data_IF_171288642223
#
_entry.id   IF_171288642223
#
_cell.length_a   1.000
_cell.length_b   1.000
_cell.length_c   1.000
_cell.angle_alpha   90.00
_cell.angle_beta   90.00
_cell.angle_gamma   90.00
#
_symmetry.space_group_name_H-M   'P 1'
#
loop_
_entity.id
_entity.type
_entity.pdbx_description
1 polymer ?
#
# COMPACT_ATOMS: atom_id res chain seq x y z
N UNK A 1 -6.56 -0.67 -12.25
CA UNK A 1 -7.61 -1.86 -12.09
C UNK A 1 -8.62 -1.67 -10.69
N UNK A 2 -9.45 -2.93 -10.84
CA UNK A 2 -10.20 -2.58 -9.38
C UNK A 2 -9.53 -3.36 -8.77
N UNK A 3 -9.45 -3.06 -7.49
CA UNK A 3 -8.39 -3.86 -6.38
C UNK A 3 -9.84 -5.14 -5.98
N UNK A 4 -9.53 -6.44 -5.56
CA UNK A 4 -10.40 -6.79 -5.20
C UNK A 4 -9.71 -7.90 -3.85
N UNK A 5 -10.38 -8.62 -2.96
CA UNK A 5 -10.15 -9.43 -1.93
C UNK A 5 -8.43 -9.81 -1.62
N UNK A 6 -7.79 -10.24 -3.07
CA UNK A 6 -6.48 -10.32 -2.91
C UNK A 6 -5.81 -9.16 -2.43
N UNK A 7 -6.13 -8.16 -2.68
CA UNK A 7 -5.52 -6.42 -2.07
C UNK A 7 -4.97 -6.49 -0.63
N UNK A 8 -6.28 -7.25 -0.07
CA UNK A 8 -6.14 -7.23 1.70
C UNK A 8 -4.58 -8.39 1.99
N UNK A 9 -4.97 -9.31 1.50
CA UNK A 9 -3.36 -9.95 1.67
C UNK A 9 -2.57 -9.58 1.20
N UNK A 10 -2.07 -8.65 0.05
CA UNK A 10 -1.19 -8.07 -0.85
C UNK A 10 -0.44 -6.85 0.25
N UNK A 11 -1.51 -6.45 1.24
CA UNK A 11 -0.83 -5.10 1.88
C UNK A 11 -0.98 -5.12 3.16
N UNK A 12 -2.03 -6.25 3.75
CA UNK A 12 -1.82 -6.30 5.25
C UNK A 12 -1.75 -7.45 5.75
N UNK A 13 -1.36 -8.79 4.56
CA UNK A 13 -1.04 -9.68 5.48
C UNK A 13 -1.87 -10.08 6.52
N UNK A 14 -0.95 -10.55 7.77
CA UNK A 14 -2.11 -11.64 8.74
C UNK A 14 -3.31 -10.75 9.29
N UNK A 15 -3.17 -9.68 9.33
CA UNK A 15 -4.13 -8.87 8.97
C UNK A 15 -5.37 -8.82 8.13
N UNK A 16 -5.18 -9.15 6.91
CA UNK A 16 -6.28 -9.37 6.09
C UNK A 16 -7.54 -10.23 6.21
N UNK A 17 -7.50 -11.20 7.29
CA UNK A 17 -8.11 -12.05 7.97
C UNK A 17 -9.26 -11.18 8.59
N UNK A 18 -8.40 -10.42 9.48
CA UNK A 18 -9.83 -9.60 10.62
C UNK A 18 -10.39 -8.44 9.78
N UNK A 19 -9.45 -7.73 8.59
CA UNK A 19 -10.22 -6.58 8.04
C UNK A 19 -11.04 -7.43 6.91
N UNK A 20 -11.28 -8.61 6.63
CA UNK A 20 -12.04 -9.41 5.30
C UNK A 20 -13.80 -9.38 6.74
N UNK A 21 -12.95 -9.72 7.55
CA UNK A 21 -14.15 -10.25 9.09
C UNK A 21 -14.80 -8.78 9.32
N UNK A 22 -14.59 -7.83 9.11
CA UNK A 22 -14.96 -6.32 9.01
C UNK A 22 -15.51 -5.62 8.22
N UNK A 23 -15.17 -5.79 6.69
CA UNK A 23 -15.79 -5.89 5.41
C UNK A 23 -16.97 -6.85 5.79
N UNK A 24 -17.17 -7.71 6.56
CA UNK A 24 -18.59 -8.56 5.67
C UNK A 24 -19.55 -7.79 7.04
N UNK A 25 -18.92 -7.42 8.51
CA UNK A 25 -19.66 -7.02 9.09
C UNK A 25 -20.19 -5.63 8.92
N UNK A 26 -19.74 -5.06 8.14
CA UNK A 26 -19.95 -3.79 7.51
C UNK A 26 -21.20 -3.87 6.01
N UNK A 27 -20.88 -5.36 5.58
CA UNK A 27 -22.01 -5.40 4.10
C UNK A 27 -23.03 -5.70 5.33
N UNK A 28 -22.98 -6.51 6.07
CA UNK A 28 -24.28 -6.74 6.34
C UNK A 28 -25.15 -5.86 7.81
N UNK A 29 -24.69 -5.04 8.28
CA UNK A 29 -25.10 -3.79 9.15
C UNK A 29 -25.78 -3.04 7.99
N UNK A 30 -25.09 -2.93 6.78
CA UNK A 30 -26.13 -2.23 6.07
C UNK A 30 -27.13 -3.01 4.86
N UNK A 31 -26.89 -4.48 4.87
CA UNK A 31 -27.65 -4.61 4.04
C UNK A 31 -29.46 -5.14 5.02
N UNK A 32 -28.90 -5.15 6.17
CA UNK A 32 -29.88 -5.23 7.63
C UNK A 32 -30.14 -4.21 8.69
N UNK A 33 -30.37 -2.98 8.04
CA UNK A 33 -30.65 -2.08 8.69
C UNK A 33 -31.50 -1.73 10.10
N UNK A 34 -32.24 -2.37 9.83
CA UNK A 34 -33.32 -3.10 11.06
C UNK A 34 -33.21 -3.69 11.75
N UNK A 35 -32.06 -4.75 11.29
CA UNK A 35 -31.79 -5.59 12.25
C UNK A 35 -30.66 -5.55 13.73
N UNK A 36 -30.83 -6.09 15.05
CA UNK A 36 -29.78 -6.29 15.72
C UNK A 36 -28.45 -7.13 14.87
N UNK A 37 -27.22 -6.91 14.54
CA UNK A 37 -25.69 -7.29 13.88
C UNK A 37 -25.16 -6.78 14.88
N UNK A 38 -24.42 -8.17 15.29
CA UNK A 38 -23.20 -8.07 16.32
C UNK A 38 -22.02 -8.73 15.67
N UNK A 39 -20.64 -8.53 15.65
CA UNK A 39 -19.45 -8.92 15.23
C UNK A 39 -19.58 -10.17 17.20
N UNK A 40 -19.31 -11.50 16.87
CA UNK A 40 -18.98 -12.00 17.97
C UNK A 40 -17.68 -12.39 18.26
N UNK A 41 -17.26 -11.78 19.34
CA UNK A 41 -15.86 -11.96 19.82
C UNK A 41 -15.17 -13.68 19.79
N UNK A 42 -14.40 -13.92 19.26
CA UNK A 42 -13.61 -14.94 19.52
C UNK A 42 -13.17 -15.28 21.45
N UNK A 43 -14.33 -15.23 22.14
CA UNK A 43 -13.70 -15.96 23.31
C UNK A 43 -13.42 -17.83 22.87
N UNK A 44 -12.16 -18.23 23.34
CA UNK A 44 -11.65 -19.36 23.17
C UNK A 44 -12.18 -20.39 22.82
N UNK A 45 -13.08 -20.86 21.87
CA UNK A 45 -13.84 -22.24 21.79
C UNK A 45 -15.17 -21.80 20.98
N UNK A 46 -15.57 -20.31 20.57
CA UNK A 46 -17.01 -20.18 19.92
C UNK A 46 -16.60 -20.62 18.73
N UNK A 47 -16.53 -21.62 18.15
CA UNK A 47 -17.91 -22.51 17.18
C UNK A 47 -18.08 -22.06 16.14
N UNK A 48 -17.79 -20.93 15.35
CA UNK A 48 -17.95 -20.46 13.82
C UNK A 48 -18.92 -19.83 13.55
N UNK A 49 -19.30 -18.90 14.06
CA UNK A 49 -19.78 -17.67 14.37
C UNK A 49 -18.94 -16.33 14.31
N UNK A 50 -19.08 -16.00 13.36
CA UNK A 50 -18.44 -14.26 13.21
C UNK A 50 -19.37 -13.29 13.30
N UNK A 51 -20.26 -13.21 13.05
CA UNK A 51 -21.68 -11.99 12.97
C UNK A 51 -22.83 -12.91 13.29
N UNK A 52 -23.44 -12.21 14.00
CA UNK A 52 -25.12 -12.44 14.41
C UNK A 52 -25.95 -11.78 14.33
N UNK A 53 -27.05 -11.99 13.39
CA UNK A 53 -28.28 -10.56 12.88
C UNK A 53 -29.26 -11.40 13.35
N UNK A 54 -29.68 -10.99 13.81
CA UNK A 54 -31.37 -11.02 14.43
C UNK A 54 -32.50 -9.80 14.07
N UNK A 55 -33.62 -10.19 13.21
CA UNK A 55 -34.27 -9.37 12.54
C UNK A 55 -35.80 -8.97 13.21
N UNK A 56 -36.32 -8.12 13.16
CA UNK A 56 -37.18 -7.84 14.16
C UNK A 56 -38.46 -8.92 14.31
N UNK A 57 -38.66 -10.03 13.32
CA UNK A 57 -39.58 -10.59 13.49
C UNK A 57 -39.25 -12.12 14.02
N UNK A 58 -37.55 -11.97 14.63
CA UNK A 58 -37.44 -13.02 15.39
C UNK A 58 -36.28 -13.91 14.23
N UNK A 59 -36.31 -14.10 12.97
CA UNK A 59 -35.31 -14.97 12.36
C UNK A 59 -34.07 -14.53 12.56
N UNK A 60 -32.80 -15.56 12.64
CA UNK A 60 -31.74 -15.74 12.59
C UNK A 60 -31.20 -15.77 11.98
N UNK A 61 -29.40 -15.13 11.42
CA UNK A 61 -28.72 -15.88 10.92
C UNK A 61 -27.48 -15.49 11.72
N UNK A 62 -26.57 -16.34 11.49
CA UNK A 62 -25.56 -16.64 11.35
C UNK A 62 -25.03 -16.63 10.60
N UNK A 63 -23.78 -15.84 10.43
CA UNK A 63 -22.66 -15.67 9.34
C UNK A 63 -21.55 -15.83 9.79
N UNK A 64 -20.58 -17.18 8.62
CA UNK A 64 -19.17 -17.38 9.01
C UNK A 64 -18.33 -17.00 8.08
N UNK A 65 -16.88 -16.46 8.17
CA UNK A 65 -16.08 -15.63 6.98
C UNK A 65 -15.03 -17.02 7.68
N UNK A 66 -14.94 -16.84 5.91
CA UNK A 66 -13.80 -18.24 5.44
C UNK A 66 -12.42 -17.10 4.91
N UNK A 67 -10.97 -16.49 5.22
CA UNK A 67 -10.43 -15.98 4.20
C UNK A 67 -9.64 -17.00 3.78
N UNK A 68 -10.47 -17.42 3.02
CA UNK A 68 -9.75 -18.67 1.41
C UNK A 68 -9.36 -17.66 0.01
N UNK A 69 -7.82 -17.79 0.20
CA UNK A 69 -7.90 -17.09 -1.05
C UNK A 69 -7.49 -17.90 -2.62
N UNK A 70 -7.00 -18.89 -2.33
CA UNK A 70 -6.71 -20.30 -3.18
C UNK A 70 -7.71 -20.83 -3.25
N UNK A 71 -7.98 -22.28 -4.18
CA UNK A 71 -8.82 -23.57 -4.42
C UNK A 71 -9.29 -24.10 -2.81
N UNK A 72 -10.30 -24.71 -3.18
CA UNK A 72 -10.82 -25.75 -1.99
C UNK A 72 -10.72 -26.52 -1.99
N UNK A 73 -9.23 -27.06 -1.25
CA UNK A 73 -8.94 -28.30 -0.61
C UNK A 73 -9.27 -29.18 0.18
N UNK A 74 -9.38 -30.21 0.51
CA UNK A 74 -10.16 -30.84 1.38
C UNK A 74 -10.36 -30.21 2.85
N UNK A 75 -8.90 -29.70 3.35
CA UNK A 75 -8.98 -29.04 4.22
C UNK A 75 -9.93 -27.92 4.82
N UNK A 76 -10.34 -27.13 3.45
CA UNK A 76 -11.03 -26.25 3.47
C UNK A 76 -12.73 -26.64 3.67
N UNK A 77 -12.52 -27.49 2.72
CA UNK A 77 -14.01 -28.44 3.16
C UNK A 77 -14.00 -28.61 4.35
N UNK A 78 -13.54 -29.45 5.07
CA UNK A 78 -13.27 -29.68 6.65
C UNK A 78 -13.50 -28.41 7.51
N UNK A 79 -12.62 -27.36 6.89
CA UNK A 79 -13.28 -26.23 7.88
C UNK A 79 -14.50 -25.56 7.78
N UNK A 80 -15.42 -25.50 6.65
CA UNK A 80 -16.47 -25.56 6.55
C UNK A 80 -17.22 -26.29 6.85
N UNK A 81 -17.16 -27.52 6.76
CA UNK A 81 -18.12 -28.59 7.44
C UNK A 81 -18.35 -28.28 8.97
N UNK A 82 -17.04 -28.29 9.67
CA UNK A 82 -16.86 -28.47 10.92
C UNK A 82 -17.60 -26.91 11.56
N UNK A 83 -17.27 -25.61 10.86
CA UNK A 83 -17.64 -24.69 11.21
C UNK A 83 -19.52 -24.55 11.05
N UNK A 84 -19.75 -25.04 10.23
CA UNK A 84 -21.57 -25.36 10.23
C UNK A 84 -22.02 -25.89 11.19
N UNK A 85 -21.56 -27.43 11.41
CA UNK A 85 -21.85 -27.95 12.59
C UNK A 85 -22.04 -27.31 13.79
N UNK A 86 -20.84 -27.40 14.14
CA UNK A 86 -20.27 -26.14 15.50
C UNK A 86 -21.37 -24.83 15.89
N UNK A 87 -21.69 -24.21 14.82
CA UNK A 87 -22.39 -23.46 14.65
C UNK A 87 -24.43 -24.25 15.09
N UNK A 88 -24.22 -25.06 14.92
CA UNK A 88 -25.77 -25.29 14.25
C UNK A 88 -25.97 -26.23 16.35
N UNK A 89 -24.69 -26.74 16.10
CA UNK A 89 -24.63 -27.54 17.84
C UNK A 89 -24.73 -26.07 19.14
N UNK A 90 -24.45 -25.41 18.76
CA UNK A 90 -24.33 -24.10 19.83
C UNK A 90 -25.01 -23.10 19.65
N UNK A 91 -26.23 -23.40 18.80
CA UNK A 91 -26.98 -22.29 18.24
C UNK A 91 -28.36 -22.60 17.66
N UNK A 92 -29.85 -21.58 17.59
CA UNK A 92 -30.52 -22.16 17.10
C UNK A 92 -30.88 -21.12 15.85
N UNK A 93 -30.61 -21.01 14.85
CA UNK A 93 -30.81 -20.28 13.59
C UNK A 93 -31.58 -20.61 12.38
N UNK A 94 -32.54 -19.63 11.65
CA UNK A 94 -32.80 -19.82 10.51
C UNK A 94 -32.23 -20.09 9.29
N UNK A 95 -30.87 -19.27 9.33
CA UNK A 95 -30.38 -18.88 8.22
C UNK A 95 -28.25 -19.28 8.16
N UNK A 96 -27.67 -19.70 7.60
CA UNK A 96 -26.53 -19.66 7.79
C UNK A 96 -25.56 -19.29 6.79
N UNK A 97 -25.18 -18.21 6.71
CA UNK A 97 -24.32 -17.76 5.34
C UNK A 97 -22.72 -17.76 5.64
N UNK A 98 -22.38 -18.57 4.12
CA UNK A 98 -20.49 -18.86 4.36
C UNK A 98 -20.41 -17.46 3.39
N UNK A 99 -18.99 -16.61 3.90
CA UNK A 99 -18.87 -15.68 3.26
C UNK A 99 -17.07 -16.16 2.97
N UNK A 100 -16.72 -15.94 1.68
CA UNK A 100 -15.21 -16.27 0.78
C UNK A 100 -15.16 -15.13 0.22
N UNK A 101 -13.78 -14.47 0.24
CA UNK A 101 -13.04 -13.85 -0.54
C UNK A 101 -12.70 -14.60 -2.07
N UNK A 102 -13.17 -15.68 -2.42
CA UNK A 102 -12.93 -16.05 -4.05
C UNK A 102 -13.87 -16.60 -4.63
N UNK A 103 -14.30 -16.87 -5.83
CA UNK A 103 -15.14 -17.38 -6.76
C UNK A 103 -14.93 -18.98 -6.58
N UNK A 104 -16.02 -19.97 -6.04
CA UNK A 104 -15.88 -21.29 -6.67
C UNK A 104 -15.82 -21.80 -7.96
N UNK A 105 -14.69 -22.42 -8.50
CA UNK A 105 -15.01 -23.37 -9.61
C UNK A 105 -15.88 -24.03 -9.92
N UNK A 106 -16.44 -24.58 -10.90
CA UNK A 106 -17.64 -25.23 -11.33
C UNK A 106 -17.39 -26.78 -10.46
N UNK A 107 -16.30 -27.49 -10.17
CA UNK A 107 -16.27 -28.51 -9.34
C UNK A 107 -16.40 -28.22 -7.75
N UNK A 108 -16.01 -27.13 -7.30
CA UNK A 108 -16.21 -26.49 -5.88
C UNK A 108 -17.62 -26.01 -5.69
N UNK A 109 -18.27 -25.16 -6.65
CA UNK A 109 -19.30 -25.06 -6.82
C UNK A 109 -20.96 -26.52 -7.07
N UNK A 110 -19.75 -27.89 -7.35
CA UNK A 110 -21.09 -29.28 -7.09
C UNK A 110 -20.58 -30.05 -5.77
N UNK A 111 -19.52 -29.56 -5.13
CA UNK A 111 -19.36 -30.05 -3.94
C UNK A 111 -20.19 -28.92 -2.66
N UNK A 112 -20.23 -27.99 -2.65
CA UNK A 112 -20.79 -26.99 -2.22
C UNK A 112 -22.53 -27.41 -2.36
N UNK A 113 -22.92 -27.22 -3.70
CA UNK A 113 -24.56 -27.69 -3.37
C UNK A 113 -24.86 -28.94 -2.99
N UNK A 114 -23.71 -30.27 -3.60
CA UNK A 114 -24.27 -31.45 -2.64
C UNK A 114 -23.91 -31.47 -1.32
N UNK A 115 -22.81 -31.20 -0.75
CA UNK A 115 -23.52 -30.40 0.55
C UNK A 115 -23.99 -29.75 1.58
N UNK A 116 -24.51 -29.43 1.09
CA UNK A 116 -25.55 -28.42 1.66
C UNK A 116 -27.08 -29.11 1.66
N UNK A 117 -27.44 -29.84 0.59
CA UNK A 117 -28.27 -30.58 0.03
C UNK A 117 -28.28 -31.42 0.80
N UNK A 118 -26.82 -31.95 1.51
CA UNK A 118 -27.35 -33.03 2.93
C UNK A 118 -27.57 -32.77 4.22
N UNK A 119 -27.52 -31.30 4.17
CA UNK A 119 -28.09 -30.39 5.84
C UNK A 119 -29.55 -30.25 5.93
N UNK A 120 -30.39 -30.44 4.64
CA UNK A 120 -31.74 -30.29 4.45
C UNK A 120 -32.46 -30.90 5.30
N UNK A 121 -32.40 -31.72 6.54
CA UNK A 121 -32.91 -32.01 7.55
C UNK A 121 -32.79 -31.15 8.33
N UNK A 122 -32.01 -30.68 8.71
CA UNK A 122 -31.82 -29.24 9.61
C UNK A 122 -32.95 -27.86 9.59
N UNK A 123 -33.38 -27.97 8.43
CA UNK A 123 -34.42 -26.98 8.85
C UNK A 123 -33.75 -25.40 8.69
N UNK A 124 -32.31 -25.57 7.85
CA UNK A 124 -31.81 -24.11 8.01
C UNK A 124 -31.31 -23.40 6.59
N UNK A 125 -31.40 -22.14 6.37
CA UNK A 125 -31.36 -22.23 4.70
C UNK A 125 -29.85 -21.68 5.10
N UNK A 126 -28.96 -22.28 4.16
CA UNK A 126 -27.89 -21.93 4.35
C UNK A 126 -27.44 -21.85 2.68
N UNK A 127 -26.61 -20.30 2.84
CA UNK A 127 -26.03 -19.54 1.49
C UNK A 127 -24.58 -19.17 1.52
N UNK A 128 -24.31 -18.99 0.20
CA UNK A 128 -22.81 -18.35 0.18
C UNK A 128 -22.66 -17.22 -0.40
N UNK A 129 -21.71 -16.19 0.34
CA UNK A 129 -21.61 -15.05 -0.05
C UNK A 129 -20.17 -15.51 -0.70
N UNK A 130 -19.91 -15.57 -2.15
CA UNK A 130 -18.45 -15.71 -2.43
C UNK A 130 -17.93 -14.25 -3.13
N UNK A 131 -16.79 -14.38 -3.82
CA UNK A 131 -16.17 -12.91 -3.94
C UNK A 131 -17.07 -12.17 -4.82
N UNK A 132 -17.01 -12.32 -5.69
CA UNK A 132 -18.08 -11.91 -6.71
C UNK A 132 -18.90 -11.72 -6.23
N UNK A 133 -20.21 -12.10 -5.48
CA UNK A 133 -21.75 -11.44 -4.36
C UNK A 133 -21.04 -10.71 -3.51
N UNK A 134 -20.33 -10.92 -2.63
CA UNK A 134 -19.60 -9.62 -1.53
C UNK A 134 -19.30 -8.22 -2.27
N UNK A 135 -18.54 -8.65 -3.46
CA UNK A 135 -18.31 -7.23 -4.22
C UNK A 135 -19.58 -6.35 -5.22
N UNK A 136 -20.82 -6.96 -4.93
CA UNK A 136 -21.56 -6.59 -5.59
C UNK A 136 -22.38 -5.59 -4.24
N UNK A 137 -22.25 -6.15 -2.96
CA UNK A 137 -22.84 -5.60 -1.69
C UNK A 137 -21.94 -4.48 -1.12
N UNK A 138 -20.69 -4.87 -1.04
CA UNK A 138 -19.64 -3.91 -1.19
C UNK A 138 -20.67 -2.31 -2.34
N UNK A 139 -19.92 -2.71 -3.35
CA UNK A 139 -20.70 -1.52 -4.07
C UNK A 139 -21.85 -0.93 -4.29
N UNK A 140 -22.91 -1.60 -3.70
CA UNK A 140 -24.38 -1.65 -3.20
C UNK A 140 -24.80 -0.66 -2.40
N UNK A 141 -23.61 -0.45 -1.99
CA UNK A 141 -23.52 0.28 -0.04
C UNK A 141 -22.38 1.23 -0.12
N UNK A 142 -22.00 1.40 -1.12
CA UNK A 142 -20.86 2.65 -0.85
C UNK A 142 -19.85 2.31 -0.30
N UNK A 143 -19.42 1.23 0.41
CA UNK A 143 -18.17 0.60 1.28
C UNK A 143 -16.94 -0.18 -0.05
N UNK A 144 -17.01 -0.19 -1.31
CA UNK A 144 -16.25 -0.51 -1.88
C UNK A 144 -14.78 0.88 -1.84
N UNK A 145 -15.21 1.93 -1.62
CA UNK A 145 -14.00 2.86 -1.81
C UNK A 145 -13.81 3.34 -0.28
N UNK A 146 -14.18 3.15 0.44
CA UNK A 146 -13.62 2.99 2.17
C UNK A 146 -12.71 1.85 2.25
N UNK A 147 -12.94 0.80 1.71
CA UNK A 147 -12.25 -0.74 2.29
C UNK A 147 -10.94 -0.57 1.13
N UNK A 148 -11.22 -0.49 -0.31
CA UNK A 148 -10.36 -0.56 -1.31
C UNK A 148 -9.79 0.68 -1.87
N UNK A 149 -10.40 2.06 -1.66
CA UNK A 149 -9.69 2.91 -2.68
C UNK A 149 -9.08 3.96 -1.43
N UNK A 150 -9.06 3.85 -0.32
CA UNK A 150 -8.61 4.54 0.72
C UNK A 150 -6.88 4.62 0.38
N UNK A 151 -6.73 5.28 0.03
CA UNK A 151 -4.93 5.49 0.25
C UNK A 151 -4.83 5.53 1.52
N UNK A 152 -3.69 4.51 2.28
CA UNK A 152 -2.74 4.27 3.31
C UNK A 152 -1.85 5.17 3.39
N UNK A 153 -2.05 6.81 3.86
CA UNK A 153 -0.96 6.59 4.01
C UNK A 153 0.11 6.06 4.85
N UNK A 154 0.72 5.45 4.70
CA UNK A 154 1.84 4.49 5.39
C UNK A 154 3.20 5.69 5.95
N UNK A 155 4.07 5.33 6.34
CA UNK A 155 5.34 5.92 7.00
C UNK A 155 6.34 5.80 5.88
N UNK A 156 6.13 4.87 5.20
CA UNK A 156 7.18 4.27 3.90
C UNK A 156 6.80 5.51 2.85
N UNK A 157 5.45 5.53 2.48
CA UNK A 157 4.99 6.59 1.34
C UNK A 157 5.23 8.20 1.63
N UNK A 158 5.34 8.33 3.02
CA UNK A 158 5.41 9.50 3.61
C UNK A 158 6.88 10.18 3.63
N UNK A 159 7.77 9.35 3.79
CA UNK A 159 9.47 8.98 3.66
C UNK A 159 9.48 9.25 2.30
N UNK A 160 8.94 8.48 1.54
CA UNK A 160 8.89 8.50 -0.16
C UNK A 160 8.45 9.95 -0.79
N UNK A 161 7.96 10.52 -0.32
CA UNK A 161 7.19 11.82 -0.30
C UNK A 161 8.08 12.98 -0.18
N UNK A 162 9.13 13.04 1.21
CA UNK A 162 9.90 13.62 1.63
C UNK A 162 10.97 13.99 0.88
N UNK A 163 11.31 12.46 1.04
CA UNK A 163 12.93 12.41 -0.20
C UNK A 163 12.70 12.94 -1.54
N UNK A 164 11.57 12.60 -2.03
CA UNK A 164 11.48 12.76 -3.06
C UNK A 164 11.31 14.79 -3.70
N UNK A 165 10.42 15.20 -2.43
CA UNK A 165 10.74 16.88 -2.38
C UNK A 165 11.79 17.39 -1.87
N UNK A 166 12.55 16.59 -0.78
CA UNK A 166 14.14 17.47 -0.59
C UNK A 166 14.36 17.05 -1.90
N UNK A 167 14.80 15.80 -2.66
CA UNK A 167 15.57 15.80 -4.29
C UNK A 167 14.75 16.62 -4.94
N UNK A 168 14.13 17.21 -5.18
CA UNK A 168 13.17 17.94 -6.14
C UNK A 168 14.01 19.83 -5.70
N UNK A 169 13.88 20.01 -4.33
CA UNK A 169 14.75 21.38 -3.75
C UNK A 169 16.13 21.26 -4.24
N UNK A 170 17.15 20.33 -3.70
CA UNK A 170 18.25 20.58 -3.95
C UNK A 170 18.39 20.49 -5.76
N UNK A 171 17.42 19.60 -6.37
CA UNK A 171 17.56 19.54 -8.02
C UNK A 171 17.26 21.56 -7.99
N UNK A 172 16.25 22.08 -7.88
CA UNK A 172 15.89 23.11 -8.51
C UNK A 172 17.16 24.33 -7.75
N UNK A 173 17.95 24.19 -6.45
CA UNK A 173 19.28 24.50 -6.38
C UNK A 173 20.55 24.76 -6.90
N UNK A 174 20.22 23.36 -7.39
CA UNK A 174 21.55 23.08 -8.32
C UNK A 174 21.77 23.62 -9.73
N UNK A 175 20.39 23.32 -10.18
CA UNK A 175 20.26 23.59 -12.00
C UNK A 175 20.93 24.99 -12.38
N UNK A 176 20.78 26.14 -11.58
CA UNK A 176 21.31 27.29 -12.48
C UNK A 176 22.84 26.70 -12.88
N UNK A 177 23.63 26.36 -11.57
CA UNK A 177 25.54 25.91 -11.54
C UNK A 177 25.76 25.10 -12.39
N UNK A 178 24.51 23.72 -12.54
CA UNK A 178 24.80 22.62 -13.37
C UNK A 178 24.58 23.72 -15.01
N UNK A 179 23.64 24.17 -15.11
CA UNK A 179 23.67 24.78 -16.22
C UNK A 179 24.82 25.42 -16.80
N UNK A 180 25.30 26.43 -16.18
CA UNK A 180 27.01 27.08 -15.96
C UNK A 180 27.53 26.11 -16.75
N UNK A 181 28.18 25.23 -15.79
CA UNK A 181 29.18 24.45 -15.84
C UNK A 181 28.79 23.48 -17.06
N UNK A 182 28.16 23.04 -17.54
CA UNK A 182 27.33 22.14 -18.89
C UNK A 182 28.07 23.23 -20.34
N UNK A 183 27.58 24.15 -19.97
CA UNK A 183 27.62 25.25 -20.87
C UNK A 183 28.93 26.31 -21.28
N UNK A 184 29.93 26.23 -19.61
CA UNK A 184 31.17 26.47 -19.92
C UNK A 184 31.31 27.78 -19.92
N UNK A 185 29.71 28.37 -19.02
CA UNK A 185 29.84 29.92 -18.60
C UNK A 185 30.30 29.61 -17.21
N UNK A 186 31.46 30.22 -16.82
CA UNK A 186 32.38 30.83 -16.05
C UNK A 186 32.29 31.85 -15.57
N UNK A 187 31.63 32.89 -15.82
CA UNK A 187 31.91 34.54 -15.75
C UNK A 187 31.02 35.06 -13.88
N UNK A 188 31.01 35.84 -13.82
CA UNK A 188 30.81 36.86 -12.66
C UNK A 188 29.30 36.11 -12.14
N UNK A 189 28.10 35.89 -12.87
CA UNK A 189 26.81 35.21 -12.70
C UNK A 189 27.18 33.41 -11.96
N UNK A 190 28.28 32.64 -12.05
CA UNK A 190 28.72 31.86 -11.63
C UNK A 190 29.09 31.72 -10.12
N UNK A 191 30.12 32.59 -9.99
CA UNK A 191 30.54 33.50 -8.51
C UNK A 191 29.70 33.39 -8.27
N UNK A 192 28.63 34.53 -8.44
CA UNK A 192 27.72 35.30 -7.77
C UNK A 192 26.36 33.78 -7.17
N UNK A 193 26.48 32.92 -7.83
CA UNK A 193 25.12 31.48 -7.74
C UNK A 193 26.52 30.66 -6.90
N UNK A 194 27.32 30.42 -6.91
CA UNK A 194 28.31 29.46 -6.33
C UNK A 194 28.50 29.56 -5.02
N UNK A 195 28.38 30.92 -4.46
CA UNK A 195 28.90 31.59 -3.50
C UNK A 195 27.71 30.98 -2.76
N UNK A 196 26.06 31.83 -2.98
CA UNK A 196 25.04 31.74 -2.51
C UNK A 196 24.66 30.05 -2.03
N UNK A 197 25.27 29.21 -2.95
CA UNK A 197 24.89 28.28 -2.92
C UNK A 197 25.89 27.39 -2.17
N UNK A 198 26.94 27.21 -1.55
CA UNK A 198 27.60 26.96 -1.00
C UNK A 198 27.72 27.43 0.67
N UNK A 199 27.17 28.29 0.56
CA UNK A 199 26.78 28.65 1.72
C UNK A 199 25.45 28.47 2.42
N UNK A 200 24.65 27.76 1.48
CA UNK A 200 22.98 27.30 2.02
C UNK A 200 23.70 25.51 2.27
N UNK A 201 24.11 25.08 1.19
CA UNK A 201 24.75 23.65 1.45
C UNK A 201 25.65 22.91 2.02
N UNK A 202 26.93 23.66 2.05
CA UNK A 202 27.86 23.51 2.74
C UNK A 202 28.21 21.85 3.38
N UNK A 203 26.97 22.21 4.31
CA UNK A 203 26.49 21.32 5.89
C UNK A 203 25.36 20.63 5.69
N UNK A 204 24.94 20.53 4.59
CA UNK A 204 23.34 19.76 4.11
C UNK A 204 23.80 18.35 4.55
N UNK A 205 23.13 17.48 5.02
CA UNK A 205 23.61 15.70 4.96
C UNK A 205 23.76 15.23 3.88
N UNK A 206 22.80 16.02 2.87
CA UNK A 206 21.96 15.39 1.67
C UNK A 206 23.30 14.63 0.96
N UNK A 207 24.48 15.73 1.18
CA UNK A 207 25.65 15.41 0.05
C UNK A 207 27.10 14.38 0.69
N UNK A 208 26.49 14.02 2.23
CA UNK A 208 27.24 13.38 2.65
C UNK A 208 28.12 12.07 1.93
N UNK A 209 29.20 12.25 1.96
CA UNK A 209 29.87 11.17 0.89
C UNK A 209 29.77 11.15 -1.03
N UNK A 210 29.23 12.66 -1.10
CA UNK A 210 29.08 12.83 -2.32
C UNK A 210 30.15 14.71 -2.48
N UNK A 211 31.29 14.09 -3.40
CA UNK A 211 32.23 15.40 -3.74
C UNK A 211 31.85 16.33 -4.64
N UNK A 212 30.59 16.93 -5.10
CA UNK A 212 29.93 17.89 -5.51
C UNK A 212 30.37 19.28 -4.97
N UNK A 213 29.74 19.62 -3.91
CA UNK A 213 29.85 20.63 -2.86
C UNK A 213 31.67 20.98 -3.27
N UNK A 214 32.20 19.73 -2.86
CA UNK A 214 33.80 20.20 -2.67
C UNK A 214 34.78 20.55 -4.21
N UNK A 215 34.39 19.92 -5.21
CA UNK A 215 34.92 20.04 -6.58
C UNK A 215 34.57 21.43 -7.06
N UNK A 216 33.48 21.98 -6.43
CA UNK A 216 32.23 23.34 -6.91
C UNK A 216 33.60 24.58 -6.15
N UNK A 217 33.60 24.27 -4.91
CA UNK A 217 34.48 24.91 -4.04
C UNK A 217 36.01 25.43 -4.71
N UNK A 218 36.52 24.33 -5.12
CA UNK A 218 37.70 23.72 -5.80
C UNK A 218 37.55 24.53 -7.16
N UNK A 219 37.23 24.42 -7.79
CA UNK A 219 36.70 25.29 -9.15
C UNK A 219 36.42 26.49 -8.83
N UNK A 220 35.70 27.46 -8.07
CA UNK A 220 35.39 28.61 -7.49
C UNK A 220 37.02 29.23 -7.38
N UNK A 221 37.35 28.62 -6.26
CA UNK A 221 38.92 28.66 -6.01
C UNK A 221 39.88 28.92 -7.19
N UNK A 222 40.07 27.99 -7.74
CA UNK A 222 41.11 28.32 -8.92
C UNK A 222 40.73 28.93 -10.09
N UNK A 223 39.74 29.21 -10.09
CA UNK A 223 39.85 30.39 -10.84
C UNK A 223 39.84 31.64 -10.44
N UNK A 224 39.57 31.56 -8.90
CA UNK A 224 39.69 33.08 -7.94
C UNK A 224 41.29 33.23 -8.00
N UNK A 225 41.81 32.11 -7.72
CA UNK A 225 43.40 32.59 -7.40
C UNK A 225 44.29 32.88 -8.73
N UNK A 226 43.86 32.67 -9.87
CA UNK A 226 44.27 32.61 -10.84
C UNK A 226 43.51 34.25 -11.95
N UNK A 227 42.97 34.34 -11.09
CA UNK A 227 41.98 36.08 -12.19
C UNK A 227 43.28 37.05 -12.07
N UNK A 228 43.31 37.79 -12.98
CA UNK A 228 44.16 38.63 -13.05
C UNK A 228 45.97 39.00 -13.07
N UNK A 229 46.59 37.45 -12.95
CA UNK A 229 47.87 37.19 -12.80
C UNK A 229 48.21 35.89 -14.27
N UNK A 230 49.26 36.31 -14.29
CA UNK A 230 49.63 35.16 -15.48
C UNK A 230 48.98 33.43 -14.99
N UNK A 231 48.11 32.76 -15.81
CA UNK A 231 47.56 31.66 -15.63
C UNK A 231 48.63 30.73 -15.75
N UNK A 232 48.89 29.41 -15.18
CA UNK A 232 49.27 28.22 -15.15
C UNK A 232 49.60 27.98 -16.56
N UNK A 233 50.06 26.92 -17.09
CA UNK A 233 49.87 26.19 -18.44
C UNK A 233 49.27 25.47 -18.36
N UNK A 234 48.82 24.84 -17.82
CA UNK A 234 47.54 23.46 -17.14
C UNK A 234 46.61 24.25 -17.09
N UNK A 235 46.41 25.29 -16.52
CA UNK A 235 44.77 26.39 -16.58
C UNK A 235 43.67 25.81 -17.25
N UNK A 236 43.48 25.65 -18.60
CA UNK A 236 42.31 25.40 -18.98
C UNK A 236 42.39 23.89 -18.73
N UNK A 237 43.34 22.91 -18.86
CA UNK A 237 43.05 21.65 -18.92
C UNK A 237 42.55 21.43 -16.97
N UNK A 238 42.80 22.07 -16.30
CA UNK A 238 42.31 21.82 -14.77
C UNK A 238 41.18 22.39 -14.90
N UNK A 239 40.57 23.31 -15.46
CA UNK A 239 39.20 23.65 -15.53
C UNK A 239 38.30 22.67 -16.03
N UNK A 240 38.72 22.22 -17.21
CA UNK A 240 38.10 21.09 -17.90
C UNK A 240 37.32 19.91 -16.96
N UNK A 241 39.11 19.39 -16.38
CA UNK A 241 38.39 18.13 -15.56
C UNK A 241 37.54 18.32 -14.42
N UNK A 242 38.38 19.61 -13.72
CA UNK A 242 37.09 20.06 -12.22
C UNK A 242 35.82 20.05 -12.99
N UNK A 243 35.19 20.87 -13.99
CA UNK A 243 33.95 21.07 -14.28
C UNK A 243 33.23 19.37 -14.62
N UNK A 244 34.27 18.54 -14.85
CA UNK A 244 33.95 16.82 -15.52
C UNK A 244 33.51 16.15 -14.28
N UNK A 245 34.34 16.05 -13.64
CA UNK A 245 34.14 15.58 -12.29
C UNK A 245 32.98 16.37 -11.58
N UNK A 246 33.16 16.99 -11.11
CA UNK A 246 31.35 17.83 -11.03
C UNK A 246 30.44 17.51 -11.35
N UNK A 247 30.51 17.38 -12.28
CA UNK A 247 29.08 16.93 -12.94
C UNK A 247 28.91 15.12 -13.14
N UNK A 248 29.75 14.62 -12.92
CA UNK A 248 29.82 12.99 -12.55
C UNK A 248 29.16 13.31 -11.39
N UNK A 249 29.53 13.58 -10.30
CA UNK A 249 29.38 14.24 -8.81
C UNK A 249 27.78 14.45 -8.39
N UNK A 250 27.43 15.47 -9.53
CA UNK A 250 25.92 16.14 -9.64
C UNK A 250 25.04 14.86 -10.32
N UNK A 251 25.30 13.56 -11.08
CA UNK A 251 24.75 12.55 -11.52
C UNK A 251 24.68 11.60 -10.34
N UNK A 252 25.69 11.16 -9.97
CA UNK A 252 25.66 10.24 -8.89
C UNK A 252 24.79 10.79 -7.68
N UNK A 253 24.52 12.10 -7.64
CA UNK A 253 23.14 12.50 -6.68
C UNK A 253 21.89 12.04 -7.09
N UNK A 254 21.85 11.58 -7.86
CA UNK A 254 20.04 10.53 -8.39
C UNK A 254 18.95 11.54 -7.95
N UNK A 255 19.32 12.68 -8.44
CA UNK A 255 18.09 13.75 -8.26
C UNK A 255 16.51 13.75 -9.20
N UNK A 256 16.58 12.19 -9.79
CA UNK A 256 15.59 11.79 -10.76
C UNK A 256 14.25 11.51 -10.14
#
# INVERSE_FOLDING_TARGET
MERDFKWLWENLKEGARKKFEDICYDIYVSEFPDADVHQVEVVLGDGGVDIDIIEENGDSTIVQCKFFLNRLDDSRKNQIRESFKTAVENNEMDNWILCVPMDFSHDELKWWKSWKENQKDKSITIKLHDASKLMKLLKKHDLYEEYFKTVRLDNEYIKEIIITDEKHNIKKKLLPVVKMLRNGNLYKEFFDTTDLLLVELQSDPFFDGNGFLIYLEELHWYISINNGVKKPENYESEILRLRQVILEEYEGLNLY
#
